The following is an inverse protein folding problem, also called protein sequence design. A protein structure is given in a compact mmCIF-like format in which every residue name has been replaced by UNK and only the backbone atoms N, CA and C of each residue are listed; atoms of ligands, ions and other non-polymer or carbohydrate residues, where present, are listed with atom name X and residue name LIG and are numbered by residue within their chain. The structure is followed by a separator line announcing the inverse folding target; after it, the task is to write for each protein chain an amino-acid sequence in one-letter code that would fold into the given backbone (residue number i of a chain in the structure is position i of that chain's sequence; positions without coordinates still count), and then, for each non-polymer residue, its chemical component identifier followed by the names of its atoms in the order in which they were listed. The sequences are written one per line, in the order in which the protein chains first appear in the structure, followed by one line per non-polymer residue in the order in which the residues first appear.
data_IF_187609676135
#
_entry.id   IF_187609676135
#
_cell.length_a   1.000
_cell.length_b   1.000
_cell.length_c   1.000
_cell.angle_alpha   90.00
_cell.angle_beta   90.00
_cell.angle_gamma   90.00
#
_symmetry.space_group_name_H-M   'P 1'
#
loop_
_entity.id
_entity.type
_entity.pdbx_description
1 polymer ?
#
# COMPACT_ATOMS: atom_id res chain seq x y z
N UNK A 1 4.33 22.03 26.92
CA UNK A 1 4.60 20.58 26.59
C UNK A 1 3.58 19.64 26.48
N UNK A 2 2.93 19.86 24.93
CA UNK A 2 1.55 19.12 24.92
C UNK A 2 1.54 18.73 23.41
N UNK A 3 2.52 19.05 22.36
CA UNK A 3 2.31 19.06 20.95
C UNK A 3 3.55 17.74 20.59
N UNK A 4 3.81 16.72 21.30
CA UNK A 4 4.55 15.88 20.94
C UNK A 4 3.66 14.57 21.23
N UNK A 5 2.25 15.06 22.14
CA UNK A 5 1.37 13.93 22.22
C UNK A 5 0.52 13.69 21.02
N UNK A 6 0.31 14.97 20.53
CA UNK A 6 -0.49 14.72 19.28
C UNK A 6 0.01 14.13 18.02
N UNK A 7 1.24 14.45 18.01
CA UNK A 7 1.86 13.67 16.76
C UNK A 7 2.17 12.92 16.47
N UNK A 8 2.62 12.25 18.10
CA UNK A 8 2.67 10.58 18.05
C UNK A 8 1.48 9.75 17.73
N UNK A 9 0.86 10.60 18.35
CA UNK A 9 -0.92 9.74 18.36
C UNK A 9 -1.49 9.57 17.21
N UNK A 10 -1.47 10.50 16.24
CA UNK A 10 -1.51 10.70 14.99
C UNK A 10 -0.97 9.84 13.92
N UNK A 11 0.21 9.94 14.45
CA UNK A 11 0.81 8.74 13.39
C UNK A 11 0.89 7.25 13.55
N UNK A 12 0.87 7.03 15.04
CA UNK A 12 0.22 5.35 15.19
C UNK A 12 -1.16 5.32 15.15
N UNK A 13 -2.32 5.94 15.14
CA UNK A 13 -3.27 5.46 14.68
C UNK A 13 -3.73 5.58 13.27
N UNK A 14 -2.51 6.50 12.22
CA UNK A 14 -2.58 6.32 10.71
C UNK A 14 -1.87 5.03 10.36
N UNK A 15 -1.06 4.68 11.23
CA UNK A 15 -0.27 3.09 11.00
C UNK A 15 -0.68 1.64 11.37
N UNK A 16 -1.88 2.11 12.64
CA UNK A 16 -2.69 0.77 13.21
C UNK A 16 -4.03 0.57 12.01
N UNK A 17 -4.24 1.88 11.56
CA UNK A 17 -5.92 1.21 10.40
C UNK A 17 -4.86 1.23 9.25
N UNK A 18 -3.49 1.42 8.58
CA UNK A 18 -3.10 0.98 7.77
C UNK A 18 -2.64 -0.57 7.09
N UNK A 19 -2.57 -0.91 8.70
CA UNK A 19 -2.04 -2.75 8.53
C UNK A 19 -3.53 -3.10 8.54
N UNK A 20 -4.76 -2.90 9.28
CA UNK A 20 -5.63 -3.42 9.00
C UNK A 20 -6.31 -3.39 7.52
N UNK A 21 -6.20 -1.91 6.81
CA UNK A 21 -6.63 -1.91 6.04
C UNK A 21 -6.15 -2.57 4.52
N UNK A 22 -4.71 -2.97 5.08
CA UNK A 22 -4.08 -4.25 3.95
C UNK A 22 -4.72 -5.30 4.18
N UNK A 23 -4.80 -5.75 5.41
CA UNK A 23 -5.67 -7.48 5.99
C UNK A 23 -7.13 -7.32 5.45
N UNK A 24 -7.81 -6.35 5.31
CA UNK A 24 -8.90 -6.13 5.06
C UNK A 24 -8.76 -6.37 2.78
N UNK A 25 -8.25 -5.71 2.37
CA UNK A 25 -7.94 -5.78 0.82
C UNK A 25 -7.50 -7.48 0.56
N UNK A 26 -6.38 -7.92 1.87
CA UNK A 26 -5.72 -9.10 1.26
C UNK A 26 -7.09 -10.55 1.40
N UNK A 27 -8.02 -9.87 2.57
CA UNK A 27 -9.51 -10.85 2.52
C UNK A 27 -10.31 -10.66 1.11
N UNK A 28 -10.05 -9.44 0.98
CA UNK A 28 -11.21 -9.48 -0.44
C UNK A 28 -11.25 -9.75 -1.49
N UNK A 29 -9.19 -9.87 -1.80
CA UNK A 29 -8.54 -10.76 -2.92
C UNK A 29 -8.83 -11.59 -3.19
N UNK A 30 -8.57 -12.46 -1.73
CA UNK A 30 -8.53 -14.21 -1.57
C UNK A 30 -9.76 -14.61 -1.79
N UNK A 31 -11.03 -13.63 -1.48
CA UNK A 31 -11.89 -14.37 -1.69
C UNK A 31 -12.84 -14.29 -3.05
N UNK A 32 -12.40 -13.06 -3.96
CA UNK A 32 -12.30 -12.74 -4.99
C UNK A 32 -11.67 -13.76 -5.91
N UNK A 33 -10.30 -13.88 -5.73
CA UNK A 33 -9.78 -15.00 -6.97
C UNK A 33 -10.11 -16.23 -6.33
N UNK A 34 -10.40 -17.02 -5.42
CA UNK A 34 -11.01 -18.18 -5.11
C UNK A 34 -12.81 -18.28 -6.12
N UNK A 35 -12.98 -17.30 -6.23
CA UNK A 35 -14.74 -16.93 -7.33
C UNK A 35 -14.37 -17.42 -8.44
N UNK A 36 -13.24 -16.68 -8.89
CA UNK A 36 -12.96 -16.27 -10.19
C UNK A 36 -12.13 -18.01 -10.85
N UNK A 37 -11.37 -18.35 -9.66
CA UNK A 37 -10.65 -19.18 -10.30
C UNK A 37 -11.68 -21.01 -10.38
N UNK A 38 -12.60 -20.90 -9.88
CA UNK A 38 -13.42 -22.14 -9.34
C UNK A 38 -14.58 -22.08 -10.08
N UNK A 39 -14.55 -21.02 -10.90
CA UNK A 39 -16.01 -20.82 -11.94
C UNK A 39 -16.97 -20.68 -11.63
N UNK A 40 -17.48 -19.75 -10.70
CA UNK A 40 -18.72 -19.61 -9.92
C UNK A 40 -18.96 -18.12 -10.77
N UNK A 41 -20.02 -18.47 -11.53
CA UNK A 41 -20.91 -17.53 -12.77
C UNK A 41 -21.61 -16.62 -11.59
N UNK A 42 -21.60 -16.52 -10.24
CA UNK A 42 -22.33 -15.84 -9.40
C UNK A 42 -21.21 -15.13 -8.11
N UNK A 43 -20.33 -14.89 -9.22
CA UNK A 43 -19.15 -14.01 -7.90
C UNK A 43 -19.39 -12.53 -7.58
N UNK A 44 -19.72 -12.28 -6.67
CA UNK A 44 -19.75 -10.89 -5.87
C UNK A 44 -18.30 -10.03 -6.99
N UNK A 45 -18.94 -8.76 -7.47
CA UNK A 45 -18.23 -7.59 -7.77
C UNK A 45 -17.28 -7.54 -6.42
N UNK A 46 -15.39 -7.50 -6.65
CA UNK A 46 -14.71 -7.18 -5.87
C UNK A 46 -15.11 -5.92 -4.81
N UNK A 47 -15.57 -5.03 -6.05
CA UNK A 47 -16.03 -3.81 -4.40
C UNK A 47 -17.30 -3.80 -3.52
N UNK A 48 -18.08 -5.09 -4.51
CA UNK A 48 -19.42 -5.29 -3.04
C UNK A 48 -18.83 -6.35 -1.84
N UNK A 49 -17.67 -7.08 -2.00
CA UNK A 49 -16.72 -7.84 -1.12
C UNK A 49 -15.70 -6.70 -0.72
N UNK A 50 -15.27 -5.96 -1.16
CA UNK A 50 -14.84 -4.78 -0.30
C UNK A 50 -15.70 -4.22 1.14
N UNK A 51 -16.66 -3.91 0.30
CA UNK A 51 -17.49 -3.14 0.89
C UNK A 51 -18.20 -3.66 2.27
N UNK A 52 -18.88 -5.49 2.26
CA UNK A 52 -19.13 -6.08 2.94
C UNK A 52 -17.34 -6.02 4.15
N UNK A 53 -16.84 -6.48 3.58
CA UNK A 53 -15.26 -6.53 4.84
C UNK A 53 -14.81 -5.34 5.43
N UNK A 54 -15.51 -3.93 4.53
CA UNK A 54 -14.86 -3.08 5.72
C UNK A 54 -16.34 -2.71 6.84
N UNK A 55 -17.71 -3.56 6.43
CA UNK A 55 -18.60 -3.09 7.29
C UNK A 55 -18.80 -3.97 8.60
N UNK A 56 -18.17 -5.05 8.23
CA UNK A 56 -17.44 -6.60 9.18
C UNK A 56 -16.53 -6.25 9.93
N UNK A 57 -15.69 -5.46 9.59
CA UNK A 57 -14.05 -5.42 10.44
C UNK A 57 -14.00 -3.52 10.62
N UNK A 58 -14.66 -2.75 9.71
CA UNK A 58 -13.62 -1.31 10.50
C UNK A 58 -15.03 -0.26 9.88
N UNK A 59 -15.83 -0.66 10.77
CA UNK A 59 -17.38 0.00 10.45
C UNK A 59 -17.46 1.67 10.42
N UNK A 60 -15.80 2.44 11.45
CA UNK A 60 -15.47 3.42 11.55
C UNK A 60 -14.01 3.84 10.45
N UNK A 61 -14.13 3.68 9.80
CA UNK A 61 -12.89 3.86 9.10
C UNK A 61 -12.76 4.96 7.87
N UNK A 62 -11.93 5.50 8.38
CA UNK A 62 -11.65 7.15 7.29
C UNK A 62 -10.80 6.60 5.81
N UNK A 63 -10.33 5.19 5.86
CA UNK A 63 -9.86 4.59 4.96
C UNK A 63 -10.47 3.39 3.37
N UNK A 64 -11.72 3.56 3.59
CA UNK A 64 -12.03 3.25 2.28
C UNK A 64 -11.20 3.81 0.92
N UNK A 65 -10.99 5.16 0.97
CA UNK A 65 -10.45 5.21 -0.74
C UNK A 65 -9.30 4.82 -0.82
N UNK A 66 -8.19 4.46 0.72
CA UNK A 66 -6.82 3.43 0.44
C UNK A 66 -7.06 2.28 0.11
N UNK A 67 -8.18 1.51 1.05
CA UNK A 67 -8.49 0.11 0.85
C UNK A 67 -8.78 -0.21 -0.92
N UNK A 68 -9.84 1.22 -1.07
CA UNK A 68 -10.11 0.83 -2.95
C UNK A 68 -9.14 0.97 -3.61
N UNK A 69 -7.99 1.84 -3.75
CA UNK A 69 -6.93 2.34 -4.65
C UNK A 69 -6.16 0.89 -4.37
N UNK A 70 -5.82 0.30 -2.92
CA UNK A 70 -4.98 -0.58 -3.10
C UNK A 70 -5.35 -1.63 -4.18
N UNK A 71 -7.10 -1.90 -3.47
CA UNK A 71 -7.49 -3.03 -4.52
C UNK A 71 -7.89 -3.01 -5.77
N UNK A 72 -8.31 -1.92 -6.46
CA UNK A 72 -8.54 -1.61 -8.50
C UNK A 72 -6.88 -1.72 -8.35
N UNK A 73 -5.55 -1.33 -7.82
CA UNK A 73 -4.90 -1.36 -8.56
C UNK A 73 -3.83 -2.61 -8.87
N UNK A 74 -4.21 -3.03 -7.72
CA UNK A 74 -3.80 -4.75 -7.78
C UNK A 74 -4.51 -5.76 -8.93
N UNK A 75 -5.52 -5.41 -9.00
CA UNK A 75 -6.91 -6.19 -9.95
C UNK A 75 -6.34 -5.84 -11.41
N UNK A 76 -6.21 -4.00 -11.37
CA UNK A 76 -5.71 -3.54 -12.78
C UNK A 76 -4.56 -3.98 -13.00
N UNK A 77 -3.80 -4.60 -11.98
CA UNK A 77 -2.05 -4.77 -12.40
C UNK A 77 -1.87 -6.28 -12.55
N UNK A 78 -2.53 -7.02 -12.44
CA UNK A 78 -2.33 -8.61 -12.35
C UNK A 78 -1.53 -9.15 -13.26
N UNK A 79 -1.79 -8.87 -14.56
CA UNK A 79 -0.83 -9.48 -15.23
C UNK A 79 0.36 -9.02 -15.39
N UNK A 80 0.65 -7.63 -14.94
CA UNK A 80 2.04 -7.04 -14.91
C UNK A 80 2.70 -7.62 -13.44
N UNK A 81 1.63 -8.21 -12.55
CA UNK A 81 2.25 -8.42 -11.28
C UNK A 81 3.05 -9.29 -10.91
N UNK A 82 1.99 -10.75 -12.25
CA UNK A 82 2.31 -11.86 -12.22
C UNK A 82 3.54 -11.87 -12.84
N UNK A 83 3.59 -11.69 -14.20
CA UNK A 83 4.51 -11.33 -14.66
C UNK A 83 6.31 -11.22 -13.95
N UNK A 84 6.30 -10.11 -13.35
CA UNK A 84 7.23 -9.84 -12.47
C UNK A 84 7.61 -11.23 -11.76
N UNK A 85 6.54 -11.65 -10.77
CA UNK A 85 6.22 -12.64 -9.32
C UNK A 85 6.89 -13.82 -10.41
N UNK A 86 6.75 -14.38 -11.65
CA UNK A 86 7.23 -15.56 -12.39
C UNK A 86 8.48 -15.30 -12.98
N UNK A 87 8.92 -14.22 -13.23
CA UNK A 87 10.28 -13.96 -13.60
C UNK A 87 11.05 -14.21 -12.36
N UNK A 88 10.71 -13.76 -11.05
CA UNK A 88 11.68 -13.40 -9.77
C UNK A 88 11.53 -15.31 -9.16
N UNK A 89 10.39 -15.79 -9.63
CA UNK A 89 10.66 -17.35 -9.28
C UNK A 89 10.20 -18.24 -10.41
N UNK A 90 11.45 -18.94 -11.55
CA UNK A 90 10.88 -18.99 -12.33
C UNK A 90 10.09 -20.84 -12.36
N UNK A 91 11.02 -21.42 -11.25
CA UNK A 91 10.83 -22.63 -10.84
C UNK A 91 9.60 -23.09 -10.07
N UNK A 92 8.50 -21.31 -9.77
CA UNK A 92 7.71 -21.56 -9.02
C UNK A 92 6.53 -21.33 -9.64
N UNK A 93 5.78 -22.09 -10.66
CA UNK A 93 4.90 -21.60 -11.34
C UNK A 93 3.62 -20.94 -10.47
N UNK A 94 3.04 -20.07 -10.90
CA UNK A 94 2.53 -18.97 -9.98
C UNK A 94 0.90 -19.68 -9.67
N UNK A 95 0.52 -20.22 -10.22
CA UNK A 95 -0.94 -21.41 -9.58
C UNK A 95 -0.52 -22.21 -9.04
N UNK A 96 0.81 -22.24 -8.55
CA UNK A 96 1.29 -23.82 -7.52
C UNK A 96 1.41 -22.50 -6.04
N UNK A 97 1.89 -21.34 -6.18
CA UNK A 97 1.20 -20.42 -5.29
C UNK A 97 0.46 -20.35 -4.18
N UNK A 98 0.31 -20.58 -3.35
CA UNK A 98 -1.12 -20.60 -2.49
C UNK A 98 -1.89 -19.31 -2.59
N UNK A 99 -2.89 -19.46 -2.89
CA UNK A 99 -4.09 -17.79 -3.21
C UNK A 99 -3.49 -17.10 -1.98
N UNK A 100 -3.16 -17.33 -1.14
CA UNK A 100 -3.33 -16.08 0.49
C UNK A 100 -1.57 -15.79 -0.33
N UNK A 101 -0.88 -16.71 -0.24
CA UNK A 101 0.78 -15.90 -0.67
C UNK A 101 0.66 -15.46 -2.11
N UNK A 102 0.06 -15.76 -2.85
CA UNK A 102 0.15 -14.83 -4.51
C UNK A 102 -0.35 -13.75 -4.05
N UNK A 103 -1.92 -13.41 -3.19
CA UNK A 103 -2.14 -11.92 -2.90
C UNK A 103 -1.72 -10.85 -2.49
N UNK A 104 -0.59 -11.90 -0.98
CA UNK A 104 0.90 -10.99 -0.68
C UNK A 104 1.37 -10.70 -1.28
N UNK A 105 1.96 -11.39 -2.31
CA UNK A 105 2.95 -10.82 -3.17
C UNK A 105 2.53 -9.82 -4.20
N UNK A 106 1.05 -10.48 -4.90
CA UNK A 106 0.34 -8.85 -5.76
C UNK A 106 0.40 -7.96 -5.17
N UNK A 107 -0.11 -7.71 -3.81
CA UNK A 107 -0.70 -6.36 -2.70
C UNK A 107 1.20 -6.03 -2.94
N UNK A 108 1.86 -6.28 -2.22
CA UNK A 108 3.30 -6.38 -2.04
C UNK A 108 4.07 -5.57 -3.21
N UNK A 109 3.93 -6.09 -4.25
CA UNK A 109 4.48 -5.52 -5.64
C UNK A 109 3.96 -4.05 -6.21
N UNK A 110 2.28 -3.88 -6.02
CA UNK A 110 2.00 -3.10 -6.15
C UNK A 110 2.40 -2.12 -5.25
N UNK A 111 2.29 -1.92 -4.22
CA UNK A 111 2.72 -1.26 -3.07
C UNK A 111 4.71 -0.59 -3.42
N UNK A 112 5.01 -1.49 -3.82
CA UNK A 112 6.35 -1.03 -3.54
C UNK A 112 6.76 -0.24 -5.66
N UNK A 113 6.42 -1.16 -6.27
CA UNK A 113 5.86 -0.35 -7.50
C UNK A 113 5.42 0.83 -7.73
N UNK A 114 4.37 1.25 -7.39
CA UNK A 114 3.31 2.24 -7.60
C UNK A 114 3.29 3.43 -6.18
N UNK A 115 3.96 2.97 -4.83
CA UNK A 115 3.83 4.22 -3.89
C UNK A 115 4.47 5.38 -4.47
N UNK A 116 4.04 6.37 -3.97
CA UNK A 116 4.91 8.03 -4.33
C UNK A 116 6.12 8.36 -3.77
N UNK A 117 7.18 6.98 -3.27
CA UNK A 117 8.75 7.12 -3.04
C UNK A 117 8.79 7.05 -4.17
N UNK A 118 8.46 5.74 -4.96
CA UNK A 118 9.61 5.14 -6.29
C UNK A 118 8.73 6.04 -6.67
N UNK A 119 7.90 6.51 -7.77
CA UNK A 119 7.69 8.08 -8.42
C UNK A 119 8.57 8.74 -8.16
N UNK A 120 8.49 9.50 -6.74
CA UNK A 120 9.18 10.87 -6.55
C UNK A 120 10.74 10.54 -6.85
N UNK A 121 11.01 9.45 -6.52
CA UNK A 121 12.89 9.13 -6.79
C UNK A 121 12.90 8.63 -8.06
N UNK A 122 12.37 8.18 -8.93
CA UNK A 122 12.26 8.20 -10.20
C UNK A 122 12.50 9.69 -10.76
N UNK A 123 11.36 10.34 -10.42
CA UNK A 123 11.22 11.86 -10.85
C UNK A 123 12.29 12.96 -10.42
N UNK A 124 13.52 12.56 -9.15
CA UNK A 124 14.08 13.35 -8.69
C UNK A 124 15.26 12.98 -9.59
N UNK A 125 15.63 11.71 -10.32
CA UNK A 125 16.78 10.78 -10.99
C UNK A 125 16.93 11.88 -12.47
N UNK A 126 15.09 11.71 -13.00
CA UNK A 126 15.12 12.35 -14.34
C UNK A 126 15.05 13.89 -14.48
N UNK A 127 15.20 14.68 -12.86
CA UNK A 127 15.48 15.75 -13.34
C UNK A 127 16.65 16.07 -11.81
N UNK A 128 17.99 15.86 -12.08
CA UNK A 128 19.21 15.99 -11.16
C UNK A 128 19.28 17.61 -10.77
N UNK A 129 18.65 18.34 -11.34
CA UNK A 129 18.66 19.96 -10.74
C UNK A 129 17.94 19.57 -9.30
N UNK A 130 16.98 19.14 -9.13
CA UNK A 130 15.85 19.06 -7.90
C UNK A 130 16.50 19.00 -6.45
N UNK A 131 17.53 18.22 -6.84
CA UNK A 131 18.17 17.31 -5.52
C UNK A 131 18.45 18.13 -4.26
N UNK A 132 19.09 19.28 -4.77
CA UNK A 132 19.50 20.90 -3.92
C UNK A 132 18.33 21.25 -2.75
N UNK A 133 16.90 20.71 -2.93
CA UNK A 133 15.85 21.57 -2.13
C UNK A 133 15.41 20.11 -1.10
N UNK A 134 16.53 18.98 -1.01
CA UNK A 134 15.42 17.80 -0.13
C UNK A 134 16.52 17.65 0.50
N UNK A 135 17.78 18.49 0.66
CA UNK A 135 18.87 18.49 1.30
C UNK A 135 18.82 19.71 2.78
N UNK A 136 17.50 20.51 2.15
CA UNK A 136 17.86 21.32 3.36
C UNK A 136 16.37 21.42 4.07
N UNK A 137 15.59 20.59 3.65
CA UNK A 137 14.70 20.18 4.89
C UNK A 137 15.29 19.21 6.21
N UNK A 138 16.35 18.87 6.32
CA UNK A 138 16.96 18.11 7.03
C UNK A 138 18.11 18.59 8.26
N UNK A 139 17.83 20.12 7.69
CA UNK A 139 18.76 20.92 9.20
C UNK A 139 17.36 20.95 10.06
N UNK A 140 17.97 20.74 11.20
CA UNK A 140 17.44 21.03 12.52
C UNK A 140 17.64 22.50 12.64
N UNK A 141 16.28 23.58 13.06
CA UNK A 141 16.58 24.86 13.45
C UNK A 141 17.28 24.87 14.55
N UNK A 142 18.28 24.59 15.12
CA UNK A 142 18.48 25.01 16.64
C UNK A 142 20.38 24.88 16.24
N UNK A 143 20.76 26.08 15.65
CA UNK A 143 21.92 26.68 15.52
C UNK A 143 22.01 28.25 15.23
N UNK A 144 21.33 29.24 16.37
CA UNK A 144 21.50 30.28 16.34
C UNK A 144 22.05 30.42 17.86
N UNK A 145 23.15 30.94 17.01
CA UNK A 145 24.66 31.36 18.63
C UNK A 145 23.79 32.17 19.66
N UNK A 146 24.29 32.51 20.87
CA UNK A 146 24.50 32.62 22.45
C UNK A 146 25.94 33.29 22.06
N UNK A 147 25.84 34.48 21.62
CA UNK A 147 27.09 35.65 21.77
C UNK A 147 26.59 36.58 21.62
N UNK A 148 25.78 37.51 23.04
CA UNK A 148 26.45 39.07 23.52
C UNK A 148 26.56 38.89 24.63
N UNK A 149 27.53 39.26 25.20
CA UNK A 149 28.07 40.39 26.45
C UNK A 149 27.96 41.42 25.75
#
# INVERSE_FOLDING_TARGET
MGTLTRYTQVHLSTMSNRHLSRSIVLQTLFEWDTNHEDGNGDSDAPDVILTRNIEEFATDTKDKPFMKRLLDGVITKQSDLDAVISKAAPEWPIDKIARVDRNILRLGLYELLFSELLVAYTKSLVNPGRMKYLQRAKKPAHSLSYRMS
#
